data_IF_276902008171
#
_entry.id   IF_276902008171
#
_cell.length_a   1.000
_cell.length_b   1.000
_cell.length_c   1.000
_cell.angle_alpha   90.00
_cell.angle_beta   90.00
_cell.angle_gamma   90.00
#
_symmetry.space_group_name_H-M   'P 1'
#
loop_
_entity.id
_entity.type
_entity.pdbx_description
1 polymer ?
#
# COMPACT_ATOMS: atom_id res chain seq x y z
N UNK A 1 -14.28 -10.75 5.64
CA UNK A 1 -13.37 -9.62 5.89
C UNK A 1 -13.91 -8.12 6.42
N UNK A 2 -13.27 -7.91 7.29
CA UNK A 2 -13.55 -6.89 8.03
C UNK A 2 -14.04 -5.76 7.71
N UNK A 3 -14.74 -4.89 7.45
CA UNK A 3 -15.05 -3.32 6.99
C UNK A 3 -14.07 -2.18 7.38
N UNK A 4 -13.80 -2.21 8.79
CA UNK A 4 -12.53 -1.29 9.55
C UNK A 4 -11.44 -1.69 8.73
N UNK A 5 -11.25 -3.11 8.80
CA UNK A 5 -9.14 -3.41 8.73
C UNK A 5 -9.47 -2.77 6.56
N UNK A 6 -10.32 -3.23 6.35
CA UNK A 6 -10.52 -2.88 5.11
C UNK A 6 -10.15 -1.32 4.29
N UNK A 7 -10.91 -0.19 5.42
CA UNK A 7 -10.89 0.94 4.98
C UNK A 7 -9.34 1.49 5.59
N UNK A 8 -8.80 0.96 6.48
CA UNK A 8 -8.06 1.03 7.16
C UNK A 8 -6.70 0.69 6.24
N UNK A 9 -6.64 0.01 5.63
CA UNK A 9 -5.51 -0.34 4.81
C UNK A 9 -5.71 0.20 3.30
N UNK A 10 -6.69 1.04 2.69
CA UNK A 10 -6.41 1.24 1.48
C UNK A 10 -6.42 3.12 2.06
N UNK A 11 -6.85 3.82 2.96
CA UNK A 11 -6.69 5.15 3.10
C UNK A 11 -4.82 5.08 3.47
N UNK A 12 -4.30 4.03 4.65
CA UNK A 12 -2.89 4.00 4.62
C UNK A 12 -2.42 3.96 3.08
N UNK A 13 -2.53 2.61 2.08
CA UNK A 13 -2.07 2.77 0.62
C UNK A 13 -2.29 4.27 0.38
N UNK A 14 -3.67 4.71 -0.08
CA UNK A 14 -4.15 6.10 -0.84
C UNK A 14 -3.06 7.12 -0.20
N UNK A 15 -2.65 7.24 1.03
CA UNK A 15 -1.82 8.38 2.00
C UNK A 15 -0.86 8.18 1.48
N UNK A 16 -0.12 7.01 1.22
CA UNK A 16 1.05 6.57 0.68
C UNK A 16 1.37 6.72 -1.14
N UNK A 17 0.50 6.56 -2.19
CA UNK A 17 0.45 7.10 -3.11
C UNK A 17 0.52 8.66 -3.23
N UNK A 18 -0.24 9.32 -2.33
CA UNK A 18 -0.75 10.73 -2.53
C UNK A 18 0.77 11.64 -2.29
N UNK A 19 1.59 10.73 -1.37
CA UNK A 19 2.47 11.23 -0.95
C UNK A 19 4.12 11.06 -1.45
N UNK A 20 3.95 9.98 -2.21
CA UNK A 20 5.17 9.57 -2.90
C UNK A 20 4.81 10.20 -4.67
N UNK A 21 3.70 10.25 -4.81
CA UNK A 21 3.48 10.78 -6.48
C UNK A 21 3.59 12.39 -6.58
N UNK A 22 3.00 13.07 -5.40
CA UNK A 22 3.62 14.43 -4.92
C UNK A 22 4.95 14.61 -4.69
N UNK A 23 5.90 13.75 -4.48
CA UNK A 23 7.17 14.19 -3.86
C UNK A 23 7.66 13.62 -5.92
N UNK A 24 7.16 13.29 -6.31
CA UNK A 24 7.98 13.30 -7.44
C UNK A 24 7.11 14.09 -8.56
N UNK A 25 6.58 14.99 -7.52
CA UNK A 25 6.17 16.03 -8.62
C UNK A 25 5.15 15.88 -10.05
N UNK A 26 4.73 14.32 -9.35
CA UNK A 26 3.37 14.10 -10.80
C UNK A 26 2.52 14.85 -10.20
N UNK A 27 2.19 15.87 -9.49
CA UNK A 27 1.40 16.99 -8.90
C UNK A 27 1.80 17.43 -7.79
N UNK A 28 1.35 18.62 -7.45
CA UNK A 28 1.75 19.23 -6.30
C UNK A 28 0.29 19.48 -5.37
N UNK A 29 0.86 18.88 -3.94
CA UNK A 29 -0.36 19.55 -2.85
C UNK A 29 -0.70 21.21 -2.28
N UNK A 30 -1.61 21.63 -2.74
CA UNK A 30 -1.86 23.08 -2.45
C UNK A 30 -2.12 23.48 -1.13
N UNK A 31 -1.72 24.27 -0.14
CA UNK A 31 -1.69 24.41 1.19
C UNK A 31 -2.88 25.46 1.03
N UNK A 32 -4.39 24.90 2.41
CA UNK A 32 -5.26 25.78 2.14
C UNK A 32 -4.95 25.99 4.36
N UNK A 33 -3.73 26.29 4.92
CA UNK A 33 -3.88 27.00 5.89
C UNK A 33 -4.21 25.62 7.04
N UNK A 34 -2.99 25.86 8.47
CA UNK A 34 -3.87 25.18 9.07
C UNK A 34 -3.16 23.73 9.21
N UNK A 35 -2.41 23.60 8.49
CA UNK A 35 -1.54 21.80 7.72
C UNK A 35 -2.98 20.99 6.93
N UNK A 36 -3.51 21.96 6.25
CA UNK A 36 -4.97 20.85 5.42
C UNK A 36 -4.04 21.40 4.22
N UNK A 37 -3.94 20.26 3.29
CA UNK A 37 -3.70 20.07 2.23
C UNK A 37 -4.61 19.60 1.25
N UNK A 38 -4.41 20.37 -0.20
CA UNK A 38 -5.18 19.29 -1.25
C UNK A 38 -4.56 19.40 -2.64
N UNK A 39 -5.22 17.97 -3.09
CA UNK A 39 -4.50 17.53 -4.37
C UNK A 39 -5.87 17.70 -5.22
N UNK A 40 -5.69 18.22 -6.50
CA UNK A 40 -6.59 18.78 -7.27
C UNK A 40 -5.93 17.33 -8.68
N UNK A 41 -6.99 16.96 -8.78
CA UNK A 41 -6.68 15.74 -10.16
C UNK A 41 -8.22 15.80 -10.94
N UNK A 42 -7.86 15.23 -12.04
CA UNK A 42 -9.20 15.46 -13.24
C UNK A 42 -10.24 14.52 -12.77
N UNK A 43 -11.30 15.55 -12.33
CA UNK A 43 -12.29 14.72 -11.92
C UNK A 43 -12.40 14.66 -10.26
N UNK A 44 -11.51 14.60 -9.33
CA UNK A 44 -11.38 14.49 -7.89
C UNK A 44 -10.66 15.33 -7.02
N UNK A 45 -11.01 15.89 -5.99
CA UNK A 45 -9.86 16.40 -5.25
C UNK A 45 -10.11 15.58 -3.97
N UNK A 46 -8.68 15.67 -3.56
CA UNK A 46 -8.03 14.99 -2.30
C UNK A 46 -7.72 15.96 -0.99
N UNK A 47 -8.48 16.02 -0.25
CA UNK A 47 -8.38 16.78 1.09
C UNK A 47 -7.61 15.90 2.51
N UNK A 48 -6.48 16.68 2.51
CA UNK A 48 -6.00 15.67 3.95
C UNK A 48 -5.44 16.68 5.22
N UNK A 49 -4.80 16.57 6.22
CA UNK A 49 -3.82 17.01 6.59
C UNK A 49 -2.69 16.42 6.88
N UNK A 50 -1.24 16.69 6.59
CA UNK A 50 0.09 16.63 6.66
C UNK A 50 0.78 17.31 7.19
N UNK A 51 2.08 16.88 7.48
CA UNK A 51 3.21 17.57 8.16
C UNK A 51 3.87 17.63 6.71
N UNK A 52 4.84 18.53 6.15
CA UNK A 52 5.91 18.58 5.31
C UNK A 52 7.12 18.42 5.80
N UNK A 53 7.76 17.55 5.56
CA UNK A 53 8.82 17.16 6.42
C UNK A 53 10.17 17.70 6.00
N UNK A 54 11.06 17.76 6.35
CA UNK A 54 12.41 18.87 5.62
C UNK A 54 12.82 18.41 4.19
N UNK A 55 12.54 16.71 3.33
CA UNK A 55 13.19 16.67 2.30
C UNK A 55 12.19 16.72 1.40
N UNK A 56 11.01 17.68 1.80
CA UNK A 56 9.94 17.83 1.49
C UNK A 56 8.66 16.85 1.10
N UNK A 57 9.01 15.70 1.88
CA UNK A 57 7.79 14.82 1.34
C UNK A 57 6.72 15.05 2.40
N UNK A 58 5.43 14.77 2.23
CA UNK A 58 4.35 14.78 3.05
C UNK A 58 3.78 13.36 4.18
N UNK A 59 3.76 13.69 5.22
CA UNK A 59 2.75 12.90 6.24
C UNK A 59 2.39 13.01 6.08
N UNK A 60 0.77 12.61 5.32
CA UNK A 60 -0.51 12.38 5.45
C UNK A 60 -0.49 11.91 6.58
N UNK A 61 -1.82 12.09 7.56
CA UNK A 61 -2.73 11.32 8.47
C UNK A 61 -3.71 10.88 7.63
N UNK A 62 -3.96 9.58 7.55
CA UNK A 62 -4.18 8.64 6.58
C UNK A 62 -6.08 8.85 6.70
N UNK A 63 -6.18 9.45 8.17
CA UNK A 63 -7.62 9.25 8.89
C UNK A 63 -8.43 10.49 8.16
N UNK A 64 -7.75 12.12 8.17
CA UNK A 64 -8.24 12.74 7.60
C UNK A 64 -8.67 12.87 6.03
N UNK A 65 -8.14 11.69 5.39
CA UNK A 65 -8.41 11.59 4.15
C UNK A 65 -9.65 11.76 3.76
N UNK A 66 -10.27 12.35 2.74
CA UNK A 66 -11.19 12.81 1.74
C UNK A 66 -11.53 13.14 0.46
N UNK A 67 -11.97 12.07 -0.53
CA UNK A 67 -11.70 12.48 -1.57
C UNK A 67 -13.34 12.66 -1.93
N UNK A 68 -13.65 14.06 -2.27
CA UNK A 68 -15.69 14.73 -2.22
C UNK A 68 -16.46 13.83 -1.13
N UNK A 69 -17.33 13.27 -1.83
CA UNK A 69 -17.82 12.05 -1.52
C UNK A 69 -17.81 10.81 -1.71
N UNK A 70 -17.30 10.39 -2.55
CA UNK A 70 -16.39 8.90 -2.55
C UNK A 70 -15.91 8.53 -1.28
N UNK A 71 -15.64 6.86 -0.66
CA UNK A 71 -15.05 6.60 0.10
C UNK A 71 -13.83 6.33 -0.56
N UNK A 72 -12.87 6.46 0.66
CA UNK A 72 -11.27 6.48 0.27
C UNK A 72 -10.47 5.25 -0.18
N UNK A 73 -10.69 4.59 -1.53
CA UNK A 73 -10.69 3.46 -2.05
C UNK A 73 -8.73 3.74 -2.80
N UNK A 74 -8.10 2.76 -2.94
CA UNK A 74 -6.87 3.13 -3.54
C UNK A 74 -7.33 2.60 -4.98
N UNK A 75 -8.46 1.97 -5.47
CA UNK A 75 -8.67 1.35 -6.85
C UNK A 75 -9.34 2.94 -7.13
N UNK A 76 -9.74 3.71 -6.11
CA UNK A 76 -10.13 5.32 -6.95
C UNK A 76 -9.19 6.04 -7.59
N UNK A 77 -8.36 6.08 -6.58
CA UNK A 77 -7.27 7.34 -7.04
C UNK A 77 -6.14 6.43 -7.94
N UNK A 78 -6.33 5.22 -8.62
CA UNK A 78 -5.50 4.29 -9.48
C UNK A 78 -6.49 4.72 -11.20
N UNK A 79 -7.45 4.77 -10.85
CA UNK A 79 -8.36 4.94 -11.84
C UNK A 79 -8.31 6.79 -11.97
N UNK A 80 -7.94 7.67 -11.10
CA UNK A 80 -8.50 8.77 -11.61
C UNK A 80 -6.24 8.91 -11.71
N UNK A 81 -5.65 8.18 -11.68
CA UNK A 81 -4.36 8.46 -12.32
C UNK A 81 -4.05 7.86 -13.46
N UNK A 82 -4.72 7.33 -14.37
CA UNK A 82 -5.14 6.75 -15.44
C UNK A 82 -5.08 8.24 -16.47
N UNK A 83 -5.12 9.20 -16.26
CA UNK A 83 -4.97 10.24 -17.39
C UNK A 83 -3.49 10.80 -16.63
N UNK A 84 -3.71 11.24 -15.73
CA UNK A 84 -2.35 11.85 -15.27
C UNK A 84 -0.85 11.10 -15.55
N UNK A 85 -0.87 9.83 -15.54
CA UNK A 85 0.27 9.13 -15.96
C UNK A 85 -0.13 8.35 -17.47
N UNK A 86 -0.91 9.01 -18.31
CA UNK A 86 -1.14 8.57 -19.87
C UNK A 86 -0.95 6.79 -19.47
N UNK A 87 -1.63 6.52 -19.04
CA UNK A 87 -1.76 4.54 -18.37
C UNK A 87 -2.73 4.05 -19.90
N UNK A 88 -2.48 2.97 -20.29
CA UNK A 88 -3.46 2.17 -20.99
C UNK A 88 -4.42 1.04 -20.24
N UNK A 89 -5.34 0.63 -20.82
CA UNK A 89 -6.41 -0.06 -19.78
C UNK A 89 -5.56 -1.55 -19.63
N UNK A 90 -4.48 -2.25 -20.33
CA UNK A 90 -4.03 -3.20 -19.96
C UNK A 90 -3.00 -2.37 -18.92
N UNK A 91 -2.30 -1.55 -19.22
CA UNK A 91 -1.02 -1.03 -17.81
C UNK A 91 -2.63 -0.91 -16.61
N UNK A 92 -2.99 -0.17 -16.54
CA UNK A 92 -4.05 -0.16 -15.16
C UNK A 92 -4.75 -1.38 -14.94
N UNK A 93 -5.04 -2.36 -15.90
CA UNK A 93 -5.65 -3.66 -15.20
C UNK A 93 -4.27 -5.06 -14.12
N UNK A 94 -2.83 -4.44 -14.83
CA UNK A 94 -1.79 -5.07 -14.57
C UNK A 94 -1.70 -4.21 -12.59
N UNK A 95 -1.44 -2.95 -13.01
CA UNK A 95 -1.59 -2.51 -11.86
C UNK A 95 -3.18 -2.89 -10.82
N UNK A 96 -4.06 -3.04 -11.31
CA UNK A 96 -5.27 -3.14 -9.99
C UNK A 96 -4.47 -4.31 -9.57
N UNK A 97 -3.89 -5.69 -10.05
CA UNK A 97 -3.44 -6.81 -9.61
C UNK A 97 -2.82 -6.39 -8.45
N UNK A 98 -1.29 -5.74 -8.79
CA UNK A 98 -0.74 -4.96 -7.83
C UNK A 98 -1.13 -4.51 -6.88
N UNK A 99 -1.96 -3.75 -6.99
CA UNK A 99 -2.69 -3.23 -5.66
C UNK A 99 -3.41 -3.78 -5.08
N UNK A 100 -4.48 -5.03 -5.75
CA UNK A 100 -4.76 -5.79 -4.76
C UNK A 100 -4.11 -6.55 -4.03
N UNK A 101 -2.91 -7.15 -4.57
CA UNK A 101 -2.09 -8.12 -3.80
C UNK A 101 -0.93 -7.26 -2.95
N UNK A 102 -0.99 -5.72 -2.96
CA UNK A 102 -0.73 -5.12 -1.66
C UNK A 102 -1.83 -4.65 -0.93
N UNK A 103 -2.84 -4.63 -0.88
CA UNK A 103 -3.88 -4.75 -0.16
C UNK A 103 -4.05 -6.11 0.95
N UNK A 104 -4.35 -6.70 0.03
CA UNK A 104 -3.92 -8.38 0.93
C UNK A 104 -3.12 -8.48 1.93
N UNK A 105 -1.86 -8.53 1.26
CA UNK A 105 -0.41 -8.33 1.89
C UNK A 105 -0.85 -7.52 3.13
N UNK A 106 -0.85 -6.49 3.55
CA UNK A 106 -1.48 -5.19 4.18
C UNK A 106 -2.01 -5.51 5.28
N UNK A 107 -3.32 -6.31 4.66
CA UNK A 107 -4.58 -7.05 5.81
C UNK A 107 -3.90 -7.99 6.64
N UNK A 108 -2.75 -8.54 6.06
CA UNK A 108 -1.79 -10.19 6.57
C UNK A 108 -1.22 -9.42 7.77
N UNK A 109 -0.42 -8.92 7.21
CA UNK A 109 0.49 -7.51 8.28
C UNK A 109 -0.19 -6.96 9.29
N UNK A 110 -1.65 -6.39 9.61
CA UNK A 110 -2.43 -6.08 10.00
C UNK A 110 -3.06 -6.65 11.16
N UNK A 111 -3.09 -7.93 10.69
CA UNK A 111 -4.07 -9.16 11.47
C UNK A 111 -2.48 -10.18 12.29
N UNK A 112 -1.97 -10.17 11.86
CA UNK A 112 -0.34 -10.99 12.20
C UNK A 112 0.35 -9.34 13.43
N UNK A 113 0.59 -8.61 13.35
CA UNK A 113 1.05 -7.49 13.99
C UNK A 113 -0.36 -6.91 15.23
N UNK A 114 -1.77 -7.60 15.45
CA UNK A 114 -2.80 -6.83 16.21
C UNK A 114 -2.09 -7.16 17.54
N UNK A 115 -2.18 -6.19 18.45
CA UNK A 115 -2.22 -6.50 20.01
C UNK A 115 -0.46 -6.71 20.27
N UNK A 116 0.60 -6.45 19.10
CA UNK A 116 1.80 -6.62 19.00
C UNK A 116 2.26 -4.80 19.72
N UNK A 117 2.91 -5.14 20.77
CA UNK A 117 3.85 -3.87 21.04
C UNK A 117 5.31 -3.52 20.21
N UNK A 118 6.02 -2.15 20.05
CA UNK A 118 6.80 -2.42 19.79
C UNK A 118 8.10 -3.16 20.20
N UNK A 119 8.08 -3.08 21.35
CA UNK A 119 8.84 -4.06 22.21
C UNK A 119 8.41 -5.82 21.93
N UNK A 120 7.16 -6.33 22.13
CA UNK A 120 6.61 -7.51 21.25
C UNK A 120 7.74 -7.80 20.12
N UNK A 121 7.53 -6.65 18.81
CA UNK A 121 7.74 -6.93 17.74
C UNK A 121 10.04 -7.22 17.88
N UNK A 122 10.30 -6.53 18.55
CA UNK A 122 11.67 -6.24 18.54
C UNK A 122 12.40 -7.75 19.45
N UNK A 123 11.26 -8.38 19.67
CA UNK A 123 11.66 -9.90 21.07
C UNK A 123 11.24 -10.87 20.09
N UNK A 124 10.51 -10.71 18.82
CA UNK A 124 10.28 -12.05 18.12
C UNK A 124 11.64 -12.34 17.23
N UNK A 125 11.45 -13.60 16.69
CA UNK A 125 12.50 -14.53 16.06
C UNK A 125 12.40 -13.68 14.98
N UNK A 126 13.95 -13.34 14.76
CA UNK A 126 14.73 -12.50 13.22
C UNK A 126 14.04 -12.74 11.99
N UNK A 127 13.38 -14.27 11.44
CA UNK A 127 13.22 -14.55 10.52
C UNK A 127 11.39 -13.73 10.14
N UNK A 128 10.79 -13.76 11.63
CA UNK A 128 9.35 -13.67 11.74
C UNK A 128 9.32 -12.52 11.80
N UNK A 129 10.28 -11.27 12.07
CA UNK A 129 10.26 -10.05 12.55
C UNK A 129 10.61 -9.44 10.93
N UNK A 130 11.32 -10.41 10.06
CA UNK A 130 11.75 -9.84 8.84
C UNK A 130 10.18 -10.11 7.90
N UNK A 131 9.77 -11.30 8.24
CA UNK A 131 8.63 -11.49 7.28
C UNK A 131 7.17 -10.58 7.85
N UNK A 132 7.27 -9.86 9.31
CA UNK A 132 6.13 -8.56 9.06
C UNK A 132 6.98 -7.52 8.87
N UNK A 133 7.70 -7.17 8.30
CA UNK A 133 8.33 -5.75 7.30
C UNK A 133 7.16 -5.55 6.54
N UNK A 134 6.80 -4.32 6.33
CA UNK A 134 5.56 -3.55 5.92
C UNK A 134 5.89 -3.32 4.33
N UNK A 135 7.48 -4.01 3.33
CA UNK A 135 8.10 -3.68 2.78
C UNK A 135 8.49 -2.27 2.24
N UNK A 136 8.93 -1.95 0.28
CA UNK A 136 9.32 -1.57 0.36
C UNK A 136 9.03 -0.16 0.52
N UNK A 137 9.32 1.44 0.88
CA UNK A 137 9.39 2.47 1.55
C UNK A 137 8.52 3.55 -0.17
N UNK A 138 9.28 3.43 -0.81
CA UNK A 138 8.81 3.94 -2.39
C UNK A 138 7.82 3.36 -3.05
N UNK A 139 7.96 2.04 -3.60
CA UNK A 139 7.01 1.76 -4.56
C UNK A 139 5.66 1.41 -4.03
N UNK A 140 4.75 1.87 -4.63
CA UNK A 140 3.30 2.16 -4.09
C UNK A 140 2.78 0.71 -4.04
N UNK A 141 2.84 -0.02 -5.05
CA UNK A 141 2.23 -1.88 -5.06
C UNK A 141 3.94 -2.48 -4.52
N UNK A 142 4.52 -2.30 -3.59
CA UNK A 142 5.46 -2.82 -2.89
C UNK A 142 5.25 -4.77 -2.39
N UNK A 143 4.20 -4.90 -2.74
CA UNK A 143 3.68 -6.47 -2.86
C UNK A 143 3.13 -7.28 -4.56
N UNK A 144 3.34 -6.49 -5.19
CA UNK A 144 2.87 -6.71 -6.33
C UNK A 144 3.57 -8.08 -6.66
N UNK A 145 3.23 -8.80 -7.75
CA UNK A 145 4.15 -9.81 -8.26
C UNK A 145 3.29 -10.50 -9.14
N UNK A 146 3.88 -10.01 -10.78
CA UNK A 146 3.22 -9.89 -11.93
C UNK A 146 2.87 -11.91 -12.47
N UNK A 147 1.89 -12.42 -12.75
CA UNK A 147 1.21 -13.84 -12.74
C UNK A 147 0.97 -14.46 -10.98
N UNK A 148 1.31 -13.46 -10.18
CA UNK A 148 1.04 -14.46 -9.20
C UNK A 148 -0.62 -14.00 -8.45
N UNK A 149 -1.86 -14.99 -8.69
CA UNK A 149 -2.87 -14.95 -7.98
C UNK A 149 -2.92 -15.39 -6.46
N UNK A 150 -3.88 -14.96 -5.95
CA UNK A 150 -4.70 -15.03 -4.18
C UNK A 150 -3.68 -15.91 -3.55
N UNK A 151 -3.33 -16.85 -4.07
CA UNK A 151 -3.00 -18.31 -3.77
C UNK A 151 -1.17 -18.03 -3.66
N UNK A 152 -0.97 -17.07 -4.78
CA UNK A 152 0.61 -16.65 -4.28
C UNK A 152 0.60 -15.66 -3.68
N UNK A 153 0.30 -14.74 -3.28
CA UNK A 153 0.32 -13.32 -2.90
C UNK A 153 0.48 -13.83 -1.14
N UNK A 154 -0.46 -14.41 -0.79
CA UNK A 154 -0.50 -14.82 0.78
C UNK A 154 0.80 -15.90 1.77
N UNK A 155 1.88 -15.81 0.35
CA UNK A 155 2.73 -16.98 0.47
C UNK A 155 4.11 -16.84 0.56
N UNK A 156 4.29 -15.47 1.05
CA UNK A 156 5.63 -14.88 1.12
C UNK A 156 5.82 -15.12 2.23
N UNK A 157 4.94 -14.68 3.66
CA UNK A 157 5.24 -14.55 4.79
C UNK A 157 5.03 -15.95 5.00
N UNK A 158 4.10 -16.94 4.72
CA UNK A 158 4.08 -18.49 4.87
C UNK A 158 4.97 -19.31 4.42
N UNK A 159 5.76 -18.74 3.29
CA UNK A 159 6.74 -19.66 3.12
C UNK A 159 8.15 -19.49 3.70
N UNK A 160 8.55 -17.90 4.34
CA UNK A 160 9.76 -17.98 4.91
C UNK A 160 9.78 -18.42 6.09
N UNK A 161 8.48 -18.38 6.72
CA UNK A 161 8.11 -19.42 8.10
C UNK A 161 7.99 -20.88 7.68
N UNK A 162 7.61 -21.34 6.65
CA UNK A 162 7.15 -22.85 6.25
C UNK A 162 8.85 -23.15 5.66
N UNK A 163 9.67 -23.86 6.35
CA UNK A 163 10.90 -24.99 5.59
C UNK A 163 10.53 -25.02 4.09
N UNK A 164 11.58 -24.42 2.94
CA UNK A 164 10.82 -24.80 1.92
C UNK A 164 11.08 -26.37 1.77
N UNK A 165 10.95 -27.03 1.67
CA UNK A 165 10.59 -28.21 0.84
C UNK A 165 10.68 -28.22 -0.61
N UNK A 166 11.95 -28.01 -1.04
CA UNK A 166 12.29 -27.91 -2.72
C UNK A 166 11.77 -29.01 -3.56
N UNK A 167 11.29 -28.88 -4.20
CA UNK A 167 10.27 -30.12 -5.02
C UNK A 167 11.58 -30.44 -5.91
N UNK A 168 13.16 -30.97 -5.17
CA UNK A 168 13.44 -31.48 -6.43
C UNK A 168 14.08 -33.44 -6.00
N UNK A 169 13.05 -34.15 -5.22
CA UNK A 169 13.35 -35.31 -4.96
C UNK A 169 12.43 -36.61 -6.40
N UNK A 170 12.37 -35.92 -7.03
CA UNK A 170 11.67 -36.27 -8.48
C UNK A 170 12.69 -36.75 -9.72
N UNK A 171 13.79 -38.02 -9.11
CA UNK A 171 14.87 -38.11 -10.39
C UNK A 171 15.95 -38.93 -9.92
N UNK A 172 15.29 -40.48 -9.32
CA UNK A 172 16.29 -41.59 -10.06
C UNK A 172 15.27 -42.25 -9.38
N UNK A 173 15.10 -43.23 -10.31
CA UNK A 173 14.71 -44.54 -10.73
C UNK A 173 15.32 -45.07 -11.89
#
# INVERSE_FOLDING_TARGET
>A
MNHKDWDFVNRRLVAKMLSEMEYEQVFHAESQGDDHYCINLPGAQWRFIAERGIWGWLWIDAQTLRCTDEPVLAQTLLMQLKPVLSMSDATVAEHMQDLYATLLGDLQLLKARRGLSASDLINLDADRLQCLLSGHPKFVFNKGRRGWGQRGAGTICARVCQHLQTALAGGKT
#
